data_IF_907038402121
#
_entry.id   IF_907038402121
#
_cell.length_a   1.000
_cell.length_b   1.000
_cell.length_c   1.000
_cell.angle_alpha   90.00
_cell.angle_beta   90.00
_cell.angle_gamma   90.00
#
_symmetry.space_group_name_H-M   'P 1'
#
loop_
_entity.id
_entity.type
_entity.pdbx_description
1 polymer ?
#
# COMPACT_ATOMS: atom_id res chain seq x y z
N UNK A 1 -49.47 26.38 -21.92
CA UNK A 1 -48.45 25.69 -21.90
C UNK A 1 -47.90 26.88 -20.93
N UNK A 2 -47.83 26.87 -19.72
CA UNK A 2 -47.18 27.14 -18.58
C UNK A 2 -45.89 26.06 -18.52
N UNK A 3 -44.54 26.56 -18.96
CA UNK A 3 -43.18 26.11 -18.44
C UNK A 3 -42.83 26.06 -17.32
N UNK A 4 -42.77 25.37 -16.36
CA UNK A 4 -42.54 24.98 -14.96
C UNK A 4 -40.71 25.32 -15.38
N UNK A 5 -40.88 26.27 -14.96
CA UNK A 5 -39.02 26.79 -14.79
C UNK A 5 -38.83 26.04 -13.08
N UNK A 6 -38.15 24.37 -13.31
CA UNK A 6 -37.48 24.25 -12.55
C UNK A 6 -36.21 24.83 -11.74
N UNK A 7 -36.28 25.43 -11.28
CA UNK A 7 -35.41 26.63 -10.57
C UNK A 7 -34.50 25.17 -9.89
N UNK A 8 -33.61 25.05 -10.29
CA UNK A 8 -32.43 24.13 -9.95
C UNK A 8 -31.89 24.75 -8.98
N UNK A 9 -32.48 25.52 -7.01
CA UNK A 9 -31.40 25.84 -6.24
C UNK A 9 -30.32 24.80 -6.23
N UNK A 10 -29.23 24.77 -6.20
CA UNK A 10 -28.10 24.05 -5.98
C UNK A 10 -27.81 24.26 -4.82
N UNK A 11 -28.24 23.44 -3.49
CA UNK A 11 -27.88 23.99 -2.01
C UNK A 11 -26.65 23.20 -1.85
N UNK A 12 -25.73 24.75 -1.44
CA UNK A 12 -24.32 24.32 -1.18
C UNK A 12 -24.38 23.45 0.06
N UNK A 13 -24.24 22.02 0.11
CA UNK A 13 -23.91 20.88 1.18
C UNK A 13 -22.94 22.08 1.79
N UNK A 14 -22.40 21.99 3.34
CA UNK A 14 -21.77 22.49 4.01
C UNK A 14 -21.44 20.99 4.91
N UNK A 15 -19.96 21.45 5.24
CA UNK A 15 -19.21 19.74 6.11
C UNK A 15 -20.04 18.93 7.19
N UNK A 16 -21.22 19.90 7.63
CA UNK A 16 -21.92 19.08 8.41
C UNK A 16 -23.26 18.02 7.52
N UNK A 17 -23.55 18.64 6.55
CA UNK A 17 -24.56 18.06 6.06
C UNK A 17 -23.73 16.64 5.02
N UNK A 18 -22.84 16.97 4.81
CA UNK A 18 -21.90 15.39 4.07
C UNK A 18 -22.16 14.64 4.87
N UNK A 19 -21.38 14.75 6.66
CA UNK A 19 -20.88 14.33 7.68
C UNK A 19 -22.56 13.71 8.28
N UNK A 20 -23.78 13.93 8.21
CA UNK A 20 -24.89 13.45 8.42
C UNK A 20 -25.19 12.59 7.37
N UNK A 21 -25.50 13.01 6.20
CA UNK A 21 -25.52 11.76 5.03
C UNK A 21 -24.38 10.32 5.28
N UNK A 22 -23.30 10.31 5.37
CA UNK A 22 -22.58 9.57 5.04
C UNK A 22 -23.33 8.10 6.30
N UNK A 23 -23.47 9.37 7.96
CA UNK A 23 -23.40 9.01 8.82
C UNK A 23 -25.34 8.25 8.94
N UNK A 24 -26.16 8.64 8.01
CA UNK A 24 -27.28 8.03 8.20
C UNK A 24 -27.49 7.09 7.14
N UNK A 25 -26.59 7.17 5.77
CA UNK A 25 -26.52 5.98 4.80
C UNK A 25 -25.54 5.10 4.63
N UNK A 26 -24.14 5.71 4.92
CA UNK A 26 -23.50 4.26 4.97
C UNK A 26 -23.12 3.60 6.17
N UNK A 27 -22.48 2.96 5.82
CA UNK A 27 -22.08 1.35 7.03
C UNK A 27 -21.14 2.18 8.02
N UNK A 28 -21.28 1.87 8.96
CA UNK A 28 -20.16 3.03 9.98
C UNK A 28 -18.99 1.73 10.34
N UNK A 29 -18.72 1.44 9.18
CA UNK A 29 -17.20 0.77 8.92
C UNK A 29 -15.98 1.51 9.13
N UNK A 30 -15.88 3.08 9.32
CA UNK A 30 -14.51 3.62 9.26
C UNK A 30 -14.96 4.88 10.58
N UNK A 31 -13.67 5.24 10.73
CA UNK A 31 -13.91 6.00 11.74
C UNK A 31 -13.12 7.44 11.36
N UNK A 32 -13.50 8.68 10.07
CA UNK A 32 -12.66 9.46 9.77
C UNK A 32 -12.40 10.58 10.64
N UNK A 33 -11.09 11.34 10.04
CA UNK A 33 -10.84 12.72 10.39
C UNK A 33 -12.01 13.71 9.97
N UNK A 34 -12.71 14.69 10.96
CA UNK A 34 -14.00 15.18 10.66
C UNK A 34 -13.34 15.85 9.25
N UNK A 35 -13.21 16.01 8.32
CA UNK A 35 -12.97 16.61 7.23
C UNK A 35 -13.52 16.19 5.61
N UNK A 36 -14.29 17.38 4.79
CA UNK A 36 -14.81 16.65 3.95
C UNK A 36 -14.19 17.14 2.36
N UNK A 37 -13.48 16.31 2.39
CA UNK A 37 -12.35 16.69 0.70
C UNK A 37 -13.15 16.77 -0.36
N UNK A 38 -12.55 18.27 -1.45
CA UNK A 38 -13.74 17.89 -2.32
C UNK A 38 -12.36 18.52 -4.02
N UNK A 39 -11.65 18.85 -3.34
CA UNK A 39 -10.20 18.79 -4.32
C UNK A 39 -9.21 18.27 -3.94
N UNK A 40 -8.34 17.56 -4.95
CA UNK A 40 -6.65 17.59 -5.25
C UNK A 40 -6.15 18.34 -5.98
N UNK A 41 -4.87 18.66 -5.74
CA UNK A 41 -3.91 18.38 -6.42
C UNK A 41 -2.52 18.49 -6.40
N UNK A 42 -1.04 17.40 -6.75
CA UNK A 42 -0.05 16.92 -5.71
C UNK A 42 -0.08 16.57 -4.20
N UNK A 43 0.03 17.04 -3.55
CA UNK A 43 -0.01 17.17 -2.55
C UNK A 43 -0.74 17.58 -1.17
N UNK A 44 -1.65 18.30 -2.06
CA UNK A 44 -2.26 19.40 -1.81
C UNK A 44 -3.73 18.97 -1.79
N UNK A 45 -5.10 19.08 -0.66
CA UNK A 45 -6.28 19.37 -0.91
C UNK A 45 -6.51 20.09 -0.08
N UNK A 46 -8.38 20.31 -0.80
CA UNK A 46 -9.08 21.32 -0.25
C UNK A 46 -10.25 20.85 0.14
N UNK A 47 -11.12 21.18 0.95
CA UNK A 47 -12.25 20.66 1.52
C UNK A 47 -13.18 21.51 1.16
N UNK A 48 -14.81 21.05 0.88
CA UNK A 48 -15.74 21.47 0.75
C UNK A 48 -16.31 23.07 0.79
N UNK A 49 -15.09 23.87 1.97
CA UNK A 49 -15.46 24.98 2.84
C UNK A 49 -13.96 25.92 1.93
N UNK A 50 -13.68 25.18 0.81
CA UNK A 50 -12.02 25.60 0.82
C UNK A 50 -11.04 25.87 1.02
N UNK A 51 -11.26 25.40 2.10
CA UNK A 51 -9.36 25.03 3.12
C UNK A 51 -8.63 24.22 2.53
N UNK A 52 -7.60 24.65 2.78
CA UNK A 52 -6.24 24.05 2.81
C UNK A 52 -5.87 23.32 3.43
N UNK A 53 -5.47 21.86 2.69
CA UNK A 53 -4.36 20.81 3.24
C UNK A 53 -3.00 20.35 2.46
N UNK A 54 -2.46 20.05 3.62
CA UNK A 54 -1.31 18.74 2.91
C UNK A 54 -1.94 17.39 2.82
N UNK A 55 -1.61 16.66 2.55
CA UNK A 55 -1.88 15.13 2.41
C UNK A 55 -0.99 14.26 2.78
N UNK A 56 -0.80 13.74 4.20
CA UNK A 56 0.68 12.92 4.63
C UNK A 56 -0.24 11.73 4.74
N UNK A 57 -1.28 10.52 4.60
CA UNK A 57 -1.60 10.09 4.22
C UNK A 57 -1.25 9.07 2.68
N UNK A 58 -1.72 10.43 1.58
CA UNK A 58 -1.91 9.54 0.37
C UNK A 58 -2.84 8.52 0.09
N UNK A 59 -4.10 8.08 0.48
CA UNK A 59 -4.68 7.43 0.64
C UNK A 59 -4.03 6.12 0.91
N UNK A 60 -2.99 5.61 2.04
CA UNK A 60 -2.57 4.78 1.91
C UNK A 60 -1.59 4.27 1.03
N UNK A 61 -0.86 5.09 0.67
CA UNK A 61 0.14 5.25 -0.88
C UNK A 61 -0.33 4.56 -2.03
N UNK A 62 -1.69 5.42 -2.21
CA UNK A 62 -2.51 4.90 -3.61
C UNK A 62 -2.17 5.84 -4.42
N UNK A 63 -1.46 7.73 -3.84
CA UNK A 63 -1.65 8.42 -4.69
C UNK A 63 -0.01 8.86 -5.00
N UNK A 64 0.80 7.94 -4.90
CA UNK A 64 2.48 8.45 -4.73
C UNK A 64 2.94 9.13 -5.76
N UNK A 65 2.03 9.13 -6.98
CA UNK A 65 2.55 10.58 -7.99
C UNK A 65 1.37 11.76 -8.19
N UNK A 66 0.59 12.11 -6.89
CA UNK A 66 -0.16 12.98 -6.78
C UNK A 66 -1.32 12.75 -6.55
N UNK A 67 -2.20 13.45 -6.07
CA UNK A 67 -3.62 13.54 -6.72
C UNK A 67 -3.92 14.58 -8.22
N UNK A 68 -4.79 13.98 -8.63
CA UNK A 68 -5.32 14.55 -10.30
C UNK A 68 -3.65 15.09 -11.39
N UNK A 69 -2.49 13.66 -11.18
CA UNK A 69 -1.66 13.95 -12.14
C UNK A 69 -1.94 14.18 -13.56
N UNK A 70 -1.72 15.24 -14.09
CA UNK A 70 -1.93 15.84 -15.65
C UNK A 70 -2.22 14.74 -16.64
N UNK A 71 -0.88 14.20 -16.67
CA UNK A 71 -0.77 12.87 -17.60
C UNK A 71 -1.36 11.42 -17.41
N UNK A 72 -1.75 11.40 -15.95
CA UNK A 72 -2.90 10.06 -15.60
C UNK A 72 -3.91 10.61 -15.71
N UNK A 73 -4.29 11.81 -15.42
CA UNK A 73 -5.67 11.89 -15.48
C UNK A 73 -6.13 12.16 -17.05
N UNK A 74 -4.96 12.53 -18.58
CA UNK A 74 -5.21 12.36 -19.30
C UNK A 74 -5.25 11.01 -20.07
N UNK A 75 -4.53 9.99 -19.66
CA UNK A 75 -4.83 9.21 -20.10
C UNK A 75 -5.69 7.89 -19.82
N UNK A 76 -6.26 8.46 -18.41
CA UNK A 76 -7.83 8.14 -18.16
C UNK A 76 -8.85 8.21 -19.30
N UNK A 77 -8.82 10.08 -19.54
CA UNK A 77 -10.07 10.36 -20.24
C UNK A 77 -9.80 9.67 -21.82
N UNK A 78 -9.10 10.05 -21.87
CA UNK A 78 -8.38 9.32 -23.71
C UNK A 78 -8.95 7.69 -23.49
N UNK A 79 -8.36 6.77 -22.88
CA UNK A 79 -8.90 5.74 -22.59
C UNK A 79 -10.55 5.54 -22.75
N UNK A 80 -10.81 6.42 -21.73
CA UNK A 80 -12.09 6.12 -21.07
C UNK A 80 -13.12 6.53 -22.68
N UNK A 81 -12.47 7.29 -23.61
CA UNK A 81 -13.64 7.83 -24.98
C UNK A 81 -13.17 6.60 -25.52
N UNK A 82 -12.38 5.70 -25.39
CA UNK A 82 -12.06 4.44 -26.60
C UNK A 82 -12.85 3.33 -26.31
N UNK A 83 -12.32 2.38 -25.18
CA UNK A 83 -12.79 1.22 -24.76
C UNK A 83 -12.38 1.22 -23.20
N UNK A 84 -13.66 0.79 -22.08
CA UNK A 84 -13.27 0.88 -21.05
C UNK A 84 -13.10 -0.84 -20.64
N UNK A 85 -13.85 -1.63 -20.73
CA UNK A 85 -13.62 -3.09 -20.39
C UNK A 85 -14.52 -3.80 -21.56
N UNK A 86 -13.50 -5.19 -21.97
CA UNK A 86 -13.81 -6.22 -22.73
C UNK A 86 -14.31 -7.41 -21.74
N UNK A 87 -13.67 -7.77 -20.81
CA UNK A 87 -13.59 -9.12 -20.11
C UNK A 87 -12.17 -9.66 -20.50
N UNK A 88 -12.19 -11.02 -20.21
CA UNK A 88 -11.01 -11.69 -20.84
C UNK A 88 -11.44 -12.21 -21.70
N UNK A 89 -12.34 -13.04 -21.82
CA UNK A 89 -13.38 -13.29 -23.27
C UNK A 89 -12.78 -12.89 -24.86
N UNK A 90 -12.21 -11.66 -24.56
CA UNK A 90 -11.47 -11.04 -25.92
C UNK A 90 -10.41 -10.33 -25.92
N UNK A 91 -9.56 -10.61 -26.49
CA UNK A 91 -8.47 -9.21 -26.62
C UNK A 91 -8.53 -8.16 -26.80
N UNK A 92 -7.78 -7.19 -26.14
CA UNK A 92 -7.78 -5.35 -26.35
C UNK A 92 -5.83 -5.37 -27.20
N UNK A 93 -6.21 -4.14 -27.33
CA UNK A 93 -5.21 -3.76 -27.72
C UNK A 93 -4.31 -3.11 -26.79
N UNK A 94 -4.81 -2.67 -25.24
CA UNK A 94 -4.02 -2.10 -24.33
C UNK A 94 -3.24 -3.11 -23.40
N UNK A 95 -3.71 -4.23 -23.32
CA UNK A 95 -3.55 -5.53 -22.06
C UNK A 95 -1.98 -5.84 -22.61
N UNK A 96 -2.10 -6.54 -23.76
CA UNK A 96 -0.78 -6.97 -24.30
C UNK A 96 0.61 -5.74 -24.09
N UNK A 97 0.34 -4.71 -24.64
CA UNK A 97 1.41 -3.78 -24.28
C UNK A 97 1.64 -3.34 -22.86
N UNK A 98 1.11 -3.11 -21.99
CA UNK A 98 0.71 -3.15 -20.65
C UNK A 98 1.42 -4.48 -19.58
N UNK A 99 1.34 -5.46 -20.56
CA UNK A 99 1.82 -7.04 -19.45
C UNK A 99 3.45 -6.63 -19.65
N UNK A 100 3.78 -6.33 -21.25
CA UNK A 100 4.99 -6.51 -21.75
C UNK A 100 5.56 -5.08 -20.81
N UNK A 101 5.43 -4.23 -20.73
CA UNK A 101 5.87 -2.51 -20.31
C UNK A 101 6.10 -3.56 -18.87
N UNK A 102 5.36 -3.59 -18.03
CA UNK A 102 5.16 -4.13 -16.67
C UNK A 102 6.21 -4.92 -16.36
N UNK A 103 6.46 -6.48 -16.90
CA UNK A 103 7.52 -7.44 -16.85
C UNK A 103 8.73 -6.87 -17.05
N UNK A 104 8.48 -6.01 -17.97
CA UNK A 104 10.19 -5.28 -18.26
C UNK A 104 10.50 -4.44 -17.27
N UNK A 105 9.52 -3.76 -16.56
CA UNK A 105 9.78 -3.07 -15.45
C UNK A 105 10.39 -3.26 -14.21
N UNK A 106 9.82 -4.25 -13.88
CA UNK A 106 10.22 -5.35 -12.40
C UNK A 106 11.04 -6.23 -12.54
N UNK A 107 11.52 -6.72 -13.95
CA UNK A 107 12.07 -7.79 -14.35
C UNK A 107 11.18 -9.63 -14.11
N UNK A 108 9.91 -9.54 -14.39
CA UNK A 108 9.57 -10.80 -14.07
C UNK A 108 9.48 -10.87 -15.72
N UNK A 109 8.94 -12.40 -15.93
CA UNK A 109 8.49 -13.48 -17.33
C UNK A 109 7.09 -12.93 -16.97
N UNK A 110 6.09 -13.06 -16.42
CA UNK A 110 4.40 -13.02 -16.02
C UNK A 110 4.40 -11.81 -15.36
N UNK A 111 3.10 -10.97 -15.57
CA UNK A 111 2.00 -10.93 -14.91
C UNK A 111 0.51 -11.21 -14.90
N UNK A 112 -0.39 -11.25 -13.95
CA UNK A 112 -1.41 -11.38 -13.89
C UNK A 112 -2.35 -10.34 -13.35
N UNK A 113 -2.90 -9.32 -14.17
CA UNK A 113 -3.71 -8.15 -13.48
C UNK A 113 -5.11 -8.74 -12.82
N UNK A 114 -4.88 -7.66 -11.64
CA UNK A 114 -6.57 -7.78 -10.95
C UNK A 114 -6.49 -6.31 -10.50
N UNK A 115 -7.97 -6.24 -9.55
CA UNK A 115 -8.26 -4.56 -9.42
C UNK A 115 -7.43 -4.47 -7.97
N UNK A 116 -8.16 -4.98 -6.93
CA UNK A 116 -7.46 -4.62 -5.70
C UNK A 116 -6.43 -5.37 -5.02
N UNK A 117 -5.82 -4.88 -4.10
CA UNK A 117 -4.25 -5.14 -3.43
C UNK A 117 -4.48 -6.55 -2.83
N UNK A 118 -5.79 -6.78 -2.44
CA UNK A 118 -6.15 -7.98 -1.74
C UNK A 118 -6.57 -9.28 -2.81
N UNK A 119 -7.21 -9.03 -3.63
CA UNK A 119 -7.64 -9.72 -4.88
C UNK A 119 -6.03 -10.06 -5.50
N UNK A 120 -4.92 -9.32 -5.33
CA UNK A 120 -3.46 -9.52 -6.02
C UNK A 120 -2.87 -10.94 -4.88
N UNK A 121 -3.20 -10.36 -3.72
CA UNK A 121 -2.97 -11.25 -2.38
C UNK A 121 -3.39 -12.75 -2.54
N UNK A 122 -4.44 -12.56 -2.39
CA UNK A 122 -5.55 -14.07 -2.38
C UNK A 122 -5.15 -14.75 -3.86
N UNK A 123 -4.61 -14.00 -5.71
CA UNK A 123 -4.35 -14.63 -6.40
C UNK A 123 -3.14 -15.15 -6.14
N UNK A 124 -2.18 -14.29 -5.37
CA UNK A 124 -0.48 -15.07 -5.02
C UNK A 124 -0.95 -16.56 -4.16
N UNK A 125 -1.42 -16.17 -2.81
CA UNK A 125 -1.88 -17.35 -2.25
C UNK A 125 -1.99 -19.11 -2.81
N UNK A 126 -3.15 -18.41 -4.12
CA UNK A 126 -3.66 -19.46 -4.95
C UNK A 126 -2.54 -19.96 -5.67
N UNK A 127 -2.00 -19.13 -6.44
CA UNK A 127 -0.74 -19.64 -7.47
C UNK A 127 0.40 -20.38 -6.48
N UNK A 128 0.93 -19.70 -5.32
CA UNK A 128 1.76 -20.69 -4.21
C UNK A 128 1.26 -21.94 -4.08
N UNK A 129 -0.15 -22.44 -3.73
CA UNK A 129 -0.73 -23.74 -3.67
C UNK A 129 -0.49 -24.39 -4.22
N UNK A 130 -0.85 -23.56 -5.63
CA UNK A 130 -1.34 -25.15 -7.09
C UNK A 130 0.26 -24.91 -7.19
N UNK A 131 1.50 -23.90 -7.14
CA UNK A 131 2.88 -24.71 -7.53
C UNK A 131 3.47 -25.56 -6.55
N UNK A 132 2.87 -25.31 -5.41
CA UNK A 132 3.18 -26.29 -4.35
C UNK A 132 2.77 -27.65 -4.53
N UNK A 133 1.49 -27.93 -4.68
CA UNK A 133 0.84 -29.76 -5.10
C UNK A 133 1.69 -29.69 -6.82
N UNK A 134 1.48 -28.95 -7.25
CA UNK A 134 2.42 -29.11 -8.98
C UNK A 134 4.04 -29.46 -9.24
N UNK A 135 4.59 -28.33 -8.51
CA UNK A 135 6.14 -28.60 -8.69
C UNK A 135 6.79 -28.92 -7.56
N UNK A 136 6.48 -28.56 -6.23
CA UNK A 136 7.03 -28.94 -4.63
C UNK A 136 6.99 -30.39 -4.29
N UNK A 137 5.51 -31.14 -5.14
CA UNK A 137 4.83 -32.46 -4.85
C UNK A 137 4.65 -32.68 -3.40
N UNK A 138 3.90 -31.54 -2.88
CA UNK A 138 2.72 -31.64 -0.96
C UNK A 138 1.68 -32.29 -1.66
N UNK A 139 1.49 -33.13 -0.90
CA UNK A 139 0.33 -33.81 -0.70
C UNK A 139 -1.18 -33.12 -0.61
N UNK A 140 -1.75 -33.59 -1.45
CA UNK A 140 -2.72 -32.45 -1.73
C UNK A 140 -3.86 -31.89 -0.92
N UNK A 141 -4.31 -31.05 -0.22
CA UNK A 141 -5.11 -30.55 0.69
C UNK A 141 -4.02 -29.94 1.72
N UNK A 142 -2.50 -30.36 1.75
CA UNK A 142 -1.66 -30.01 3.41
C UNK A 142 -0.59 -28.98 2.82
N UNK A 143 -1.00 -28.32 1.75
CA UNK A 143 0.43 -26.86 1.67
C UNK A 143 -0.21 -25.97 2.53
N UNK A 144 0.92 -25.31 3.35
CA UNK A 144 1.01 -24.49 4.09
C UNK A 144 1.90 -23.23 3.28
N UNK A 145 1.13 -22.06 4.10
CA UNK A 145 1.64 -20.84 3.95
C UNK A 145 1.97 -19.98 5.29
N UNK A 146 3.43 -19.46 5.38
CA UNK A 146 3.85 -18.68 6.21
C UNK A 146 3.35 -17.35 6.35
N UNK A 147 3.16 -16.50 7.30
CA UNK A 147 2.68 -15.51 7.57
C UNK A 147 3.93 -14.65 8.38
N UNK A 148 3.54 -13.62 8.60
CA UNK A 148 4.40 -12.63 9.65
C UNK A 148 3.15 -12.27 10.47
N UNK A 149 3.18 -11.98 12.00
CA UNK A 149 2.94 -11.30 12.95
C UNK A 149 2.75 -10.07 12.90
N UNK A 150 1.66 -9.06 12.62
CA UNK A 150 1.19 -7.50 12.48
C UNK A 150 1.10 -7.38 11.06
N UNK A 151 0.71 -8.37 10.23
CA UNK A 151 0.90 -8.40 8.89
C UNK A 151 -1.17 -7.78 8.41
N UNK A 152 -1.00 -7.17 7.54
CA UNK A 152 -1.89 -6.53 6.64
C UNK A 152 -1.99 -7.26 5.01
N UNK A 153 -3.06 -7.69 4.52
CA UNK A 153 -3.01 -8.07 3.52
C UNK A 153 -4.35 -8.35 2.54
N UNK A 154 -5.23 -7.00 4.07
CA UNK A 154 -6.62 -6.96 3.24
C UNK A 154 -7.72 -7.52 4.01
N UNK A 155 -8.82 -7.58 3.67
CA UNK A 155 -10.28 -8.03 4.59
C UNK A 155 -10.73 -8.42 4.32
N UNK A 156 -10.35 -9.69 3.22
CA UNK A 156 -11.11 -10.98 2.83
C UNK A 156 -11.51 -12.09 3.73
N UNK A 157 -11.51 -12.69 3.68
CA UNK A 157 -11.82 -14.31 4.48
C UNK A 157 -10.65 -14.70 4.68
N UNK A 158 -10.10 -14.98 3.53
CA UNK A 158 -9.04 -15.73 3.57
C UNK A 158 -7.52 -15.12 4.19
N UNK A 159 -7.62 -13.99 3.70
CA UNK A 159 -6.09 -12.77 4.62
C UNK A 159 -6.71 -12.57 6.08
N UNK A 160 -7.66 -12.49 6.47
CA UNK A 160 -7.90 -12.24 7.35
C UNK A 160 -7.46 -13.94 9.09
N UNK A 161 -7.77 -14.89 8.21
CA UNK A 161 -7.58 -16.26 9.18
C UNK A 161 -6.43 -15.88 9.41
N UNK A 162 -4.96 -15.23 8.38
CA UNK A 162 -3.61 -15.39 9.35
C UNK A 162 -3.58 -13.69 9.79
N UNK A 163 -4.50 -13.13 10.15
CA UNK A 163 -4.30 -11.76 11.18
C UNK A 163 -4.27 -12.21 12.34
N UNK A 164 -3.41 -11.28 13.39
CA UNK A 164 -3.70 -11.36 14.56
C UNK A 164 -3.85 -10.21 15.58
N UNK A 165 -4.49 -9.28 14.50
CA UNK A 165 -5.64 -7.83 14.83
C UNK A 165 -7.04 -8.32 15.25
N UNK A 166 -7.64 -8.64 16.84
CA UNK A 166 -8.93 -9.09 17.15
C UNK A 166 -9.77 -8.37 16.48
N UNK A 167 -9.52 -7.09 15.80
CA UNK A 167 -10.48 -5.97 15.18
C UNK A 167 -10.71 -6.66 13.47
N UNK A 168 -9.41 -7.40 13.08
CA UNK A 168 -10.04 -7.88 11.64
C UNK A 168 -10.19 -9.41 11.19
N UNK A 169 -10.21 -10.01 12.67
CA UNK A 169 -10.65 -11.25 12.85
C UNK A 169 -11.57 -11.50 13.53
N UNK A 170 -11.94 -11.55 14.62
CA UNK A 170 -12.70 -11.87 15.80
C UNK A 170 -14.40 -11.90 15.09
N UNK A 171 -15.11 -12.91 15.27
CA UNK A 171 -16.66 -13.23 14.71
C UNK A 171 -15.89 -13.43 13.20
N UNK A 172 -15.45 -13.53 12.66
CA UNK A 172 -15.59 -13.72 11.26
C UNK A 172 -15.53 -15.18 10.53
N UNK A 173 -14.85 -16.13 11.68
CA UNK A 173 -14.71 -17.34 11.72
C UNK A 173 -15.99 -18.42 10.69
N UNK A 174 -15.82 -19.65 10.40
CA UNK A 174 -14.52 -20.18 10.23
C UNK A 174 -13.55 -19.60 9.51
N UNK A 175 -12.02 -20.00 10.03
CA UNK A 175 -10.61 -19.51 9.57
C UNK A 175 -9.98 -20.58 8.59
N UNK A 176 -9.59 -19.83 7.44
CA UNK A 176 -8.83 -20.63 6.58
C UNK A 176 -7.80 -21.55 6.69
N UNK A 177 -7.60 -22.87 6.79
CA UNK A 177 -6.89 -23.64 7.30
C UNK A 177 -5.64 -23.72 6.85
N UNK A 178 -4.35 -24.09 7.47
CA UNK A 178 -3.20 -24.02 6.67
C UNK A 178 -2.25 -23.03 6.90
N UNK A 179 -2.45 -22.35 6.96
CA UNK A 179 -1.94 -20.87 8.10
C UNK A 179 -1.03 -21.01 8.90
N UNK A 180 0.37 -20.53 9.33
CA UNK A 180 1.25 -20.46 10.12
C UNK A 180 1.63 -18.81 10.06
N UNK A 181 1.92 -18.57 11.31
CA UNK A 181 2.22 -17.05 11.93
C UNK A 181 3.45 -17.38 12.65
N UNK A 182 4.59 -16.44 12.08
CA UNK A 182 5.33 -16.64 12.54
C UNK A 182 5.75 -14.84 13.41
N UNK A 183 6.31 -14.30 14.08
CA UNK A 183 7.09 -13.21 14.77
C UNK A 183 7.54 -12.63 13.26
N UNK A 184 7.24 -11.78 13.36
CA UNK A 184 8.15 -10.51 12.29
C UNK A 184 9.70 -10.05 12.39
N UNK A 185 10.59 -10.05 11.84
CA UNK A 185 11.49 -9.64 11.96
C UNK A 185 12.72 -11.05 13.04
N UNK A 186 11.92 -11.98 12.69
CA UNK A 186 12.37 -13.07 13.54
C UNK A 186 13.34 -14.15 12.40
N UNK A 187 14.07 -14.21 12.08
CA UNK A 187 15.02 -15.30 11.31
C UNK A 187 14.95 -16.18 11.74
N UNK A 188 15.04 -16.74 12.97
CA UNK A 188 15.51 -18.02 13.85
C UNK A 188 13.48 -18.73 14.08
N UNK A 189 12.43 -18.21 14.28
CA UNK A 189 11.38 -18.41 14.40
C UNK A 189 10.86 -18.83 12.73
N UNK A 190 11.19 -17.97 11.89
CA UNK A 190 10.88 -18.27 10.53
C UNK A 190 11.60 -19.81 10.08
N UNK A 191 12.81 -20.06 10.26
CA UNK A 191 13.98 -21.01 10.22
C UNK A 191 13.23 -22.74 10.92
N UNK A 192 12.78 -22.27 12.03
CA UNK A 192 12.08 -23.07 12.42
C UNK A 192 11.05 -23.78 12.09
N UNK A 193 10.16 -23.49 11.15
CA UNK A 193 8.95 -23.91 10.60
C UNK A 193 9.09 -23.48 9.28
N UNK A 194 9.83 -23.45 8.47
CA UNK A 194 10.21 -23.07 7.63
C UNK A 194 10.66 -24.94 6.80
N UNK A 195 11.45 -25.52 7.62
CA UNK A 195 11.49 -26.70 7.65
C UNK A 195 10.63 -27.98 7.36
N UNK A 196 9.19 -27.60 7.24
CA UNK A 196 7.63 -28.37 7.22
C UNK A 196 8.03 -28.43 5.94
N UNK A 197 7.96 -29.98 5.17
CA UNK A 197 8.04 -29.75 3.83
C UNK A 197 6.44 -29.40 3.10
N UNK A 198 5.54 -29.37 3.71
CA UNK A 198 3.81 -29.08 3.41
C UNK A 198 4.38 -27.64 3.40
N UNK A 199 5.33 -26.78 3.62
CA UNK A 199 5.12 -25.62 3.55
C UNK A 199 5.39 -24.98 2.21
N UNK A 200 4.59 -24.08 1.10
CA UNK A 200 4.63 -23.90 -0.48
C UNK A 200 5.20 -22.65 -0.18
N UNK A 201 4.87 -21.19 0.67
CA UNK A 201 5.47 -20.21 0.70
C UNK A 201 5.81 -19.19 2.44
N UNK A 202 6.19 -18.39 2.21
CA UNK A 202 6.15 -17.67 2.81
C UNK A 202 5.91 -16.11 2.80
N UNK A 203 4.92 -15.05 3.16
CA UNK A 203 4.60 -14.07 2.79
C UNK A 203 5.39 -12.72 3.60
N UNK A 204 5.71 -11.78 3.20
CA UNK A 204 6.28 -10.80 4.06
C UNK A 204 5.95 -9.66 3.36
N UNK A 205 5.09 -8.40 4.38
CA UNK A 205 5.53 -7.22 3.69
C UNK A 205 6.82 -6.35 4.17
N UNK A 206 8.04 -5.82 2.92
CA UNK A 206 9.24 -5.49 3.08
C UNK A 206 9.33 -4.76 4.24
N UNK A 207 8.43 -3.45 4.72
CA UNK A 207 7.68 -2.79 5.84
C UNK A 207 6.23 -3.37 6.41
N UNK A 208 6.16 -3.22 7.36
CA UNK A 208 5.00 -3.72 8.18
C UNK A 208 4.05 -2.03 7.87
N UNK A 209 3.40 -1.16 6.92
CA UNK A 209 3.09 0.00 6.82
C UNK A 209 1.50 0.06 7.82
N UNK A 210 0.76 -0.79 7.93
CA UNK A 210 -0.39 -0.49 8.62
C UNK A 210 -0.46 -0.82 10.01
N UNK A 211 0.76 -1.98 10.13
CA UNK A 211 1.19 -2.10 11.81
C UNK A 211 1.70 -0.96 12.45
N UNK A 212 2.01 0.20 11.92
CA UNK A 212 3.27 1.08 12.04
C UNK A 212 4.27 1.61 11.93
N UNK A 213 4.08 1.13 10.40
CA UNK A 213 5.57 1.50 10.12
C UNK A 213 6.56 0.55 10.68
N UNK A 214 6.94 -0.11 10.70
CA UNK A 214 7.83 -1.12 11.45
C UNK A 214 8.45 -1.95 10.07
N UNK A 215 9.96 -1.15 9.99
CA UNK A 215 10.99 -1.65 9.24
C UNK A 215 11.85 -2.56 9.93
N UNK A 216 11.72 -3.84 9.41
CA UNK A 216 12.75 -5.08 9.71
C UNK A 216 14.26 -4.38 9.51
N UNK A 217 15.00 -5.71 10.52
CA UNK A 217 16.56 -4.88 10.63
C UNK A 217 17.29 -5.19 9.10
N UNK A 218 18.53 -5.03 8.94
CA UNK A 218 18.98 -5.11 7.74
C UNK A 218 19.22 -6.42 7.33
N UNK A 219 19.38 -6.67 6.05
CA UNK A 219 19.64 -8.58 5.89
C UNK A 219 18.28 -9.26 6.38
N UNK A 220 17.35 -8.69 7.05
CA UNK A 220 15.88 -9.76 7.14
C UNK A 220 15.83 -10.21 6.02
N UNK A 221 15.31 -10.23 5.02
CA UNK A 221 14.38 -10.14 3.75
C UNK A 221 15.79 -11.30 2.86
N UNK A 222 17.02 -10.77 3.04
CA UNK A 222 17.89 -11.45 2.47
C UNK A 222 17.98 -12.79 2.66
N UNK A 223 17.44 -12.94 4.52
CA UNK A 223 17.74 -14.11 5.32
C UNK A 223 16.53 -14.96 4.69
N UNK A 224 15.41 -14.44 5.08
CA UNK A 224 14.19 -14.66 4.66
C UNK A 224 13.80 -15.79 3.29
N UNK A 225 15.04 -15.17 2.06
CA UNK A 225 14.65 -15.47 0.66
C UNK A 225 15.78 -16.40 0.38
N UNK A 226 16.88 -16.58 1.25
CA UNK A 226 18.14 -17.63 1.45
C UNK A 226 17.54 -18.81 1.78
N UNK A 227 16.58 -18.37 3.15
CA UNK A 227 15.66 -19.39 3.92
C UNK A 227 14.84 -20.27 2.65
N UNK A 228 14.25 -19.15 2.26
CA UNK A 228 13.00 -19.94 0.94
C UNK A 228 13.87 -20.65 0.04
N UNK A 229 14.99 -20.28 -0.32
CA UNK A 229 15.45 -21.06 -1.82
C UNK A 229 16.39 -22.30 -1.27
N UNK A 230 16.73 -22.64 0.30
CA UNK A 230 17.14 -23.57 0.77
C UNK A 230 15.70 -24.93 1.20
N UNK A 231 14.95 -24.02 1.49
CA UNK A 231 13.58 -25.41 1.77
C UNK A 231 13.16 -25.61 0.59
N UNK A 232 12.82 -25.10 -0.76
CA UNK A 232 12.30 -25.19 -1.99
C UNK A 232 10.81 -24.41 -1.57
N UNK A 233 10.89 -23.20 -0.80
CA UNK A 233 9.56 -22.45 -0.82
C UNK A 233 9.50 -21.19 -1.48
N UNK A 234 8.45 -20.77 -1.72
CA UNK A 234 8.45 -19.42 -2.60
C UNK A 234 8.38 -18.37 -1.83
N UNK A 235 9.28 -17.25 -2.13
CA UNK A 235 9.52 -15.89 -0.74
C UNK A 235 7.78 -15.10 -1.89
N UNK A 236 7.34 -14.37 -0.92
CA UNK A 236 6.36 -13.85 -1.60
C UNK A 236 6.35 -12.46 -1.06
N UNK A 237 6.62 -11.19 -1.86
CA UNK A 237 6.27 -10.09 -0.91
C UNK A 237 5.12 -9.15 -1.66
N UNK A 238 4.13 -9.02 -0.49
CA UNK A 238 3.48 -7.76 -0.76
C UNK A 238 4.06 -6.41 -0.45
N UNK A 239 4.24 -5.81 -1.91
CA UNK A 239 4.84 -4.48 -1.90
C UNK A 239 3.37 -3.84 -2.64
N UNK A 240 2.19 -4.18 -2.08
CA UNK A 240 1.26 -3.08 -2.35
C UNK A 240 0.66 -1.69 -1.54
N UNK A 241 1.69 -2.01 -0.55
CA UNK A 241 1.79 0.02 0.38
C UNK A 241 3.05 0.28 0.39
N UNK A 242 4.05 -0.29 0.03
CA UNK A 242 5.52 -0.54 -0.11
C UNK A 242 6.08 0.20 -1.66
N UNK A 243 5.89 -0.80 -2.32
CA UNK A 243 6.08 -0.46 -3.63
C UNK A 243 6.33 0.31 -4.54
N UNK A 244 6.79 0.66 -5.48
CA UNK A 244 6.19 1.81 -5.85
C UNK A 244 6.67 3.28 -6.27
N UNK A 245 8.02 3.09 -5.46
CA UNK A 245 8.72 4.17 -5.07
C UNK A 245 8.94 4.85 -3.87
N UNK A 246 7.66 4.75 -2.95
CA UNK A 246 7.28 4.98 -1.56
C UNK A 246 8.09 4.64 -0.36
N UNK A 247 9.43 3.95 -0.62
CA UNK A 247 10.29 3.35 0.47
C UNK A 247 11.87 4.53 -0.18
N UNK A 248 11.53 5.26 -0.74
CA UNK A 248 12.88 5.47 -1.64
C UNK A 248 13.81 4.76 -2.47
N UNK A 249 12.95 3.03 -2.75
CA UNK A 249 13.57 2.64 -3.85
C UNK A 249 12.27 2.11 -5.01
N UNK A 250 12.04 1.60 -5.98
CA UNK A 250 11.49 1.21 -6.78
C UNK A 250 10.59 -0.03 -5.87
N UNK A 251 11.09 -1.01 -5.47
CA UNK A 251 10.55 -1.69 -4.80
C UNK A 251 11.62 -2.14 -2.91
N UNK A 252 10.48 -1.74 -2.17
CA UNK A 252 10.92 -1.91 -0.45
C UNK A 252 12.19 -3.08 -0.96
N UNK A 253 11.59 -4.34 -1.18
CA UNK A 253 12.86 -5.22 -1.16
C UNK A 253 14.14 -5.16 -1.66
N UNK A 254 14.59 -4.02 -2.09
CA UNK A 254 15.90 -3.71 -2.70
C UNK A 254 16.62 -3.03 -1.60
N UNK A 255 15.52 -2.06 -0.99
CA UNK A 255 16.10 -1.41 0.07
C UNK A 255 16.37 -2.29 1.44
N UNK A 256 16.24 -3.71 1.51
CA UNK A 256 16.79 -4.41 2.95
C UNK A 256 17.97 -5.05 2.54
N UNK A 257 18.42 -5.39 1.02
CA UNK A 257 19.68 -6.02 0.35
C UNK A 257 20.48 -5.55 0.80
N UNK A 258 22.00 -6.42 1.06
CA UNK A 258 23.06 -5.75 1.45
C UNK A 258 23.55 -5.55 0.33
N UNK A 259 23.66 -4.98 -0.74
CA UNK A 259 24.37 -4.42 -1.68
C UNK A 259 25.07 -3.07 -1.40
N UNK A 260 24.54 -2.45 -0.47
CA UNK A 260 25.07 -1.03 -0.01
C UNK A 260 24.56 0.15 -1.45
N UNK A 261 23.62 -0.39 -1.96
CA UNK A 261 22.90 0.77 -3.39
C UNK A 261 23.70 -0.13 -4.58
N UNK A 262 24.15 -0.56 -4.61
CA UNK A 262 25.18 -1.20 -5.73
C UNK A 262 24.80 -2.73 -6.10
N UNK A 263 23.50 -2.66 -6.56
CA UNK A 263 23.04 -4.04 -6.91
C UNK A 263 23.04 -4.98 -8.40
N UNK A 264 24.36 -5.36 -8.31
CA UNK A 264 25.30 -6.16 -9.55
C UNK A 264 24.16 -7.48 -9.34
N UNK A 265 23.23 -7.89 -8.17
CA UNK A 265 23.36 -9.25 -7.92
C UNK A 265 21.46 -8.99 -7.18
N UNK A 266 20.49 -8.21 -8.28
CA UNK A 266 19.30 -7.85 -7.88
C UNK A 266 18.41 -8.88 -7.47
N UNK A 267 19.01 -10.00 -7.61
CA UNK A 267 18.50 -11.13 -6.91
C UNK A 267 18.09 -11.39 -5.69
N UNK A 268 19.13 -10.84 -4.55
CA UNK A 268 19.65 -11.43 -3.62
C UNK A 268 17.95 -11.30 -2.79
N UNK A 269 17.66 -10.40 -2.77
CA UNK A 269 16.00 -9.77 -2.23
C UNK A 269 14.92 -10.14 -3.17
N UNK A 270 14.93 -11.05 -4.39
CA UNK A 270 13.87 -11.02 -5.02
C UNK A 270 12.94 -12.16 -5.00
N UNK A 271 11.49 -11.05 -4.41
CA UNK A 271 10.53 -12.37 -5.00
C UNK A 271 10.09 -13.14 -5.78
N UNK A 272 10.23 -14.59 -5.29
CA UNK A 272 9.59 -15.18 -6.17
C UNK A 272 7.99 -15.22 -6.64
N UNK A 273 6.94 -14.59 -5.92
CA UNK A 273 5.69 -13.95 -7.00
C UNK A 273 5.97 -12.67 -5.76
N UNK A 274 5.41 -11.43 -6.53
CA UNK A 274 5.69 -9.84 -6.17
C UNK A 274 4.34 -9.77 -6.78
N UNK A 275 3.99 -8.35 -5.47
CA UNK A 275 2.32 -8.22 -5.32
C UNK A 275 2.64 -6.74 -5.47
N UNK A 276 1.45 -6.36 -5.74
CA UNK A 276 1.57 -4.89 -6.62
C UNK A 276 0.24 -3.87 -6.66
N UNK A 277 -0.18 -3.35 -6.02
CA UNK A 277 -1.22 -2.35 -6.00
C UNK A 277 -1.00 -0.90 -5.59
N UNK A 278 -2.15 -0.41 -5.30
CA UNK A 278 -2.17 1.08 -4.71
C UNK A 278 -1.54 2.07 -6.10
N UNK A 279 -0.61 2.48 -5.55
CA UNK A 279 0.20 3.72 -6.32
C UNK A 279 0.73 3.15 -8.08
N UNK A 280 -0.07 2.09 -8.24
CA UNK A 280 0.00 0.85 -9.58
C UNK A 280 -1.46 1.78 -10.29
N UNK A 281 -2.17 2.37 -9.58
CA UNK A 281 -3.38 2.78 -9.94
C UNK A 281 -3.58 3.98 -10.52
N UNK A 282 -1.83 4.95 -9.77
CA UNK A 282 -1.50 6.41 -10.11
C UNK A 282 -3.07 7.47 -9.02
N UNK A 283 -4.04 6.57 -8.20
CA UNK A 283 -4.41 7.23 -7.45
C UNK A 283 -5.95 7.26 -8.71
N UNK A 284 -6.71 6.85 -9.52
CA UNK A 284 -7.55 6.76 -10.24
C UNK A 284 -8.85 5.76 -10.48
N UNK A 285 -7.97 5.08 -10.62
CA UNK A 285 -8.66 3.61 -11.00
C UNK A 285 -8.13 2.11 -10.28
N UNK A 286 -8.79 1.64 -9.62
CA UNK A 286 -8.10 0.03 -8.64
C UNK A 286 -7.80 -0.87 -10.19
N UNK A 287 -6.16 -0.72 -9.35
CA UNK A 287 -5.27 -1.87 -10.18
C UNK A 287 -4.37 -2.05 -9.35
N UNK A 288 -4.09 -3.46 -9.66
CA UNK A 288 -3.20 -4.31 -8.93
C UNK A 288 -2.21 -5.71 -9.45
N UNK A 289 -1.46 -6.28 -9.27
CA UNK A 289 -0.71 -7.41 -10.02
C UNK A 289 0.10 -8.30 -9.56
N UNK A 290 -0.60 -9.19 -9.71
CA UNK A 290 0.81 -10.52 -9.31
C UNK A 290 1.74 -10.99 -10.59
N UNK A 291 3.31 -10.74 -9.88
CA UNK A 291 4.49 -10.82 -11.36
C UNK A 291 5.28 -12.57 -10.38
N UNK A 292 5.14 -13.27 -11.33
CA UNK A 292 6.07 -14.57 -11.38
C UNK A 292 6.82 -14.74 -12.79
N UNK A 293 7.98 -15.68 -12.34
CA UNK A 293 8.47 -16.31 -13.70
C UNK A 293 7.91 -17.48 -14.56
N UNK A 294 8.11 -17.72 -15.49
CA UNK A 294 7.28 -18.68 -15.99
C UNK A 294 6.88 -20.28 -15.52
N UNK A 295 7.73 -20.45 -14.14
CA UNK A 295 7.74 -21.83 -13.64
C UNK A 295 6.91 -22.01 -12.90
N UNK A 296 6.92 -20.36 -12.05
CA UNK A 296 5.04 -20.37 -11.14
C UNK A 296 4.04 -20.50 -11.80
N UNK A 297 4.08 -18.91 -12.90
CA UNK A 297 2.99 -18.41 -13.48
C UNK A 297 2.22 -19.30 -13.91
N UNK A 298 2.72 -20.01 -15.14
CA UNK A 298 2.22 -21.32 -15.72
C UNK A 298 1.52 -22.52 -15.07
N UNK A 299 1.91 -22.34 -13.61
CA UNK A 299 0.88 -23.48 -12.85
C UNK A 299 -0.49 -23.32 -13.07
N UNK A 300 -0.80 -21.93 -13.15
CA UNK A 300 -2.27 -21.36 -13.77
C UNK A 300 -2.60 -21.85 -15.08
N UNK A 301 -3.88 -22.37 -15.60
CA UNK A 301 -4.36 -22.77 -16.89
C UNK A 301 -5.64 -22.26 -17.20
N UNK A 302 -5.81 -21.99 -18.19
CA UNK A 302 -7.48 -21.35 -18.96
C UNK A 302 -8.62 -21.64 -17.79
N UNK A 303 -9.30 -20.76 -17.26
CA UNK A 303 -10.57 -21.06 -16.63
C UNK A 303 -10.51 -21.25 -14.93
N UNK A 304 -9.07 -21.34 -14.28
CA UNK A 304 -9.10 -21.62 -12.86
C UNK A 304 -8.75 -20.48 -11.79
N UNK A 305 -8.35 -19.20 -13.08
CA UNK A 305 -8.10 -17.99 -12.30
C UNK A 305 -8.93 -16.81 -12.88
N UNK A 306 -9.18 -15.67 -12.41
CA UNK A 306 -9.42 -14.37 -13.22
C UNK A 306 -10.49 -13.74 -12.79
N UNK A 307 -10.83 -12.59 -13.20
CA UNK A 307 -11.64 -11.06 -12.92
C UNK A 307 -12.18 -10.54 -14.09
N UNK A 308 -13.70 -10.35 -14.13
CA UNK A 308 -14.16 -9.50 -14.91
C UNK A 308 -13.09 -8.26 -15.62
N UNK A 309 -12.87 -7.44 -14.40
CA UNK A 309 -12.08 -5.89 -14.82
C UNK A 309 -10.36 -6.49 -15.06
N UNK A 310 -10.05 -7.40 -13.85
CA UNK A 310 -8.74 -7.44 -14.40
C UNK A 310 -8.14 -7.56 -15.68
N UNK A 311 -7.08 -6.79 -16.02
CA UNK A 311 -6.21 -6.31 -16.95
C UNK A 311 -7.08 -5.39 -18.35
N UNK A 312 -8.26 -4.95 -17.76
CA UNK A 312 -9.04 -4.12 -18.74
C UNK A 312 -8.28 -2.91 -19.00
N UNK A 313 -8.58 -2.23 -20.53
CA UNK A 313 -7.82 -1.28 -20.81
C UNK A 313 -7.91 0.23 -20.42
N UNK A 314 -8.52 0.35 -19.89
CA UNK A 314 -8.53 1.67 -18.84
C UNK A 314 -8.02 1.64 -17.86
N UNK A 315 -7.79 0.15 -16.98
CA UNK A 315 -6.72 0.77 -15.93
C UNK A 315 -4.92 -0.26 -16.41
N UNK A 316 -5.12 -0.69 -17.61
CA UNK A 316 -3.81 -1.05 -18.40
C UNK A 316 -3.08 0.81 -18.94
N UNK A 317 -3.55 1.67 -19.15
CA UNK A 317 -3.80 2.81 -19.62
C UNK A 317 -3.06 3.59 -18.68
N UNK A 318 -4.15 3.70 -17.88
CA UNK A 318 -3.77 4.33 -16.37
C UNK A 318 -2.33 4.01 -15.70
N UNK A 319 -2.30 2.57 -15.44
CA UNK A 319 -1.09 1.83 -14.89
C UNK A 319 0.06 2.52 -15.39
N UNK A 320 -0.22 1.73 -16.90
CA UNK A 320 1.62 2.21 -17.73
C UNK A 320 1.82 3.22 -16.92
N UNK A 321 1.18 4.63 -17.60
CA UNK A 321 1.36 6.24 -17.63
C UNK A 321 1.80 6.09 -15.78
N UNK A 322 1.27 5.62 -14.88
CA UNK A 322 1.57 5.66 -14.01
C UNK A 322 2.55 5.61 -13.23
N UNK A 323 3.27 4.48 -13.93
CA UNK A 323 4.63 3.70 -13.56
C UNK A 323 5.67 4.52 -14.48
N UNK A 324 4.99 5.02 -15.42
CA UNK A 324 6.20 6.06 -16.45
C UNK A 324 6.76 7.05 -15.63
N UNK A 325 5.66 8.13 -14.96
CA UNK A 325 5.76 9.55 -14.15
C UNK A 325 6.43 9.01 -13.44
N UNK A 326 6.70 7.29 -12.67
CA UNK A 326 7.58 7.15 -11.50
C UNK A 326 9.08 7.03 -11.56
N UNK A 327 9.28 6.62 -12.93
CA UNK A 327 10.46 6.54 -13.97
C UNK A 327 10.81 8.23 -14.26
N UNK A 328 10.27 9.00 -14.69
CA UNK A 328 10.36 10.13 -15.83
C UNK A 328 10.48 11.07 -14.76
N UNK A 329 9.98 11.20 -13.43
CA UNK A 329 9.70 12.23 -12.33
C UNK A 329 11.66 11.80 -10.95
N UNK A 330 11.81 10.55 -11.28
CA UNK A 330 12.67 10.27 -10.41
C UNK A 330 11.93 9.99 -9.05
N UNK A 331 10.71 9.63 -8.76
CA UNK A 331 9.88 9.79 -7.46
C UNK A 331 10.87 8.50 -6.75
N UNK A 332 11.84 7.86 -6.80
CA UNK A 332 12.39 6.95 -5.80
C UNK A 332 13.24 7.62 -5.32
N UNK A 333 14.13 8.26 -6.04
CA UNK A 333 15.35 9.47 -5.68
C UNK A 333 14.79 10.37 -4.64
N UNK A 334 13.77 11.37 -4.94
CA UNK A 334 13.25 12.25 -4.46
C UNK A 334 12.27 11.66 -3.15
N UNK A 335 11.81 10.74 -3.06
CA UNK A 335 11.39 9.80 -1.48
C UNK A 335 12.58 9.64 -0.46
N UNK A 336 13.76 8.75 -1.02
CA UNK A 336 15.01 8.87 -0.73
C UNK A 336 15.42 10.01 -0.02
N UNK A 337 15.64 11.31 -0.48
CA UNK A 337 16.20 12.53 -0.42
C UNK A 337 15.33 13.00 0.44
N UNK A 338 13.78 13.22 0.58
CA UNK A 338 13.31 13.96 1.12
C UNK A 338 12.91 13.17 2.17
N UNK A 339 12.94 12.03 2.50
CA UNK A 339 12.61 11.09 3.54
C UNK A 339 13.37 11.18 4.44
N UNK A 340 14.87 11.10 4.16
CA UNK A 340 16.06 11.82 5.01
C UNK A 340 15.87 13.18 5.92
N UNK A 341 15.16 14.11 5.40
CA UNK A 341 14.99 15.59 5.76
C UNK A 341 14.15 15.70 6.50
N UNK A 342 12.89 14.82 6.40
CA UNK A 342 11.39 14.48 7.31
C UNK A 342 12.10 13.91 8.84
N UNK A 343 12.58 12.79 8.33
CA UNK A 343 13.46 12.29 9.92
C UNK A 343 14.43 13.25 10.66
N UNK A 344 15.25 13.88 9.98
CA UNK A 344 15.78 14.55 10.68
C UNK A 344 14.71 15.66 11.55
N UNK A 345 14.66 16.32 10.62
CA UNK A 345 13.26 17.51 11.33
C UNK A 345 12.26 16.71 12.70
N UNK A 346 12.31 15.07 12.53
CA UNK A 346 11.60 14.90 13.69
C UNK A 346 12.38 14.56 14.75
N UNK A 347 13.65 13.99 14.27
CA UNK A 347 14.54 13.99 15.77
C UNK A 347 15.24 15.11 16.06
N UNK A 348 14.94 16.29 15.35
CA UNK A 348 15.08 17.72 16.31
C UNK A 348 13.66 17.97 17.10
N UNK A 349 12.24 17.49 16.91
CA UNK A 349 10.98 17.53 17.33
C UNK A 349 11.44 16.54 18.84
N UNK A 350 11.83 15.35 18.72
CA UNK A 350 12.20 14.09 19.77
C UNK A 350 12.97 15.20 20.55
N UNK A 351 13.81 15.91 20.51
CA UNK A 351 14.82 16.91 21.51
C UNK A 351 14.02 17.65 22.33
N UNK A 352 13.14 17.86 21.85
CA UNK A 352 12.14 19.09 21.90
C UNK A 352 10.76 18.81 23.10
N UNK A 353 10.41 17.85 22.45
CA UNK A 353 9.35 17.43 22.98
C UNK A 353 8.87 16.16 23.64
N UNK A 354 8.78 15.78 25.16
CA UNK A 354 8.73 14.50 25.19
C UNK A 354 7.31 13.69 24.83
N UNK A 355 6.47 14.22 24.14
CA UNK A 355 5.11 13.82 23.31
C UNK A 355 5.39 12.92 22.47
N UNK A 356 7.40 12.72 22.18
CA UNK A 356 7.42 12.26 20.87
C UNK A 356 8.25 11.37 21.50
N UNK A 357 8.23 9.99 21.20
CA UNK A 357 9.64 9.07 21.67
C UNK A 357 10.63 8.40 20.15
N UNK A 358 9.86 8.51 19.31
CA UNK A 358 10.52 7.55 17.84
C UNK A 358 10.23 7.96 17.02
N UNK A 359 11.26 8.40 15.91
CA UNK A 359 10.44 8.13 14.66
C UNK A 359 11.27 7.27 13.55
N UNK A 360 10.44 6.55 12.90
CA UNK A 360 10.94 5.73 12.01
C UNK A 360 10.74 5.71 10.36
N UNK A 361 11.28 4.60 9.61
CA UNK A 361 10.75 4.76 8.35
C UNK A 361 11.87 4.63 6.90
N UNK A 362 11.32 4.29 6.39
CA UNK A 362 11.69 4.92 4.74
C UNK A 362 11.59 5.57 3.51
N UNK A 363 12.01 6.43 3.12
CA UNK A 363 11.51 7.39 1.83
C UNK A 363 10.59 8.02 2.74
N UNK A 364 9.50 8.05 2.10
CA UNK A 364 8.45 8.79 2.44
C UNK A 364 7.62 7.73 2.92
N UNK A 365 7.77 6.70 3.61
CA UNK A 365 6.50 6.07 4.34
C UNK A 365 7.25 6.15 6.08
N UNK A 366 6.98 7.12 6.92
CA UNK A 366 7.23 7.15 8.13
C UNK A 366 6.69 7.35 8.87
N UNK A 367 6.56 7.26 10.02
CA UNK A 367 6.06 6.68 11.75
C UNK A 367 6.78 7.62 12.72
N UNK A 368 5.93 8.05 13.77
CA UNK A 368 6.49 8.71 15.16
C UNK A 368 5.45 8.15 16.24
N UNK A 369 6.08 7.91 17.12
CA UNK A 369 5.51 7.14 18.40
C UNK A 369 5.04 8.33 19.08
N UNK A 370 4.06 8.48 19.47
CA UNK A 370 3.45 8.99 20.67
C UNK A 370 3.68 8.35 21.97
N UNK A 371 4.23 9.34 23.36
CA UNK A 371 4.78 9.11 24.18
C UNK A 371 3.57 8.71 25.41
N UNK A 372 2.21 7.47 24.94
CA UNK A 372 1.40 7.49 25.98
C UNK A 372 0.91 6.04 25.44
N UNK A 373 -0.14 5.32 26.23
CA UNK A 373 -0.57 4.18 26.35
C UNK A 373 -0.70 4.15 24.96
N UNK A 374 -1.43 2.77 24.30
CA UNK A 374 -1.46 2.52 22.81
C UNK A 374 -3.39 2.67 23.13
N UNK A 375 -3.92 2.47 24.05
CA UNK A 375 -5.82 2.81 24.16
C UNK A 375 -5.70 4.15 24.10
N UNK A 376 -5.02 5.19 24.25
CA UNK A 376 -5.00 6.69 24.46
C UNK A 376 -5.80 7.11 23.44
N UNK A 377 -6.61 8.36 23.72
CA UNK A 377 -7.23 8.78 22.12
C UNK A 377 -5.92 10.26 22.10
N UNK A 378 -4.86 10.13 22.64
CA UNK A 378 -3.88 11.06 22.14
C UNK A 378 -3.28 11.47 20.71
N UNK A 379 -2.90 10.50 20.00
CA UNK A 379 -2.47 10.30 18.71
C UNK A 379 -3.60 10.74 17.96
N UNK A 380 -5.04 10.70 17.94
CA UNK A 380 -6.23 11.10 17.58
C UNK A 380 -6.36 12.07 17.81
N UNK A 381 -6.19 13.04 18.84
CA UNK A 381 -6.44 14.02 19.30
C UNK A 381 -5.45 15.07 18.69
N UNK A 382 -4.23 14.73 18.33
CA UNK A 382 -2.67 15.45 17.45
C UNK A 382 -2.92 15.25 16.10
N UNK A 383 -3.98 13.90 15.56
CA UNK A 383 -4.20 14.35 14.04
C UNK A 383 -5.34 14.90 14.12
N UNK A 384 -6.24 15.61 14.91
CA UNK A 384 -7.49 16.47 15.04
C UNK A 384 -7.05 18.07 14.88
N UNK A 385 -5.71 18.08 15.79
CA UNK A 385 -5.06 19.33 16.10
C UNK A 385 -4.57 19.73 14.60
N UNK A 386 -3.48 18.72 14.06
CA UNK A 386 -2.95 18.71 12.29
C UNK A 386 -3.90 19.20 11.44
N UNK A 387 -5.14 18.52 11.36
CA UNK A 387 -6.25 19.05 10.89
C UNK A 387 -6.71 20.34 10.45
N UNK A 388 -6.80 20.73 11.91
CA UNK A 388 -6.75 22.02 12.05
C UNK A 388 -5.91 23.27 11.43
N UNK A 389 -4.84 22.70 11.61
CA UNK A 389 -3.39 23.52 11.18
C UNK A 389 -2.91 23.19 9.55
N UNK A 390 -3.96 22.74 9.20
CA UNK A 390 -3.76 22.46 7.54
C UNK A 390 -2.86 21.59 7.28
N UNK A 391 -3.03 20.33 7.87
CA UNK A 391 -2.11 19.12 7.35
C UNK A 391 -3.11 17.42 8.19
N UNK A 392 -3.57 16.92 6.95
CA UNK A 392 -3.96 15.35 7.31
C UNK A 392 -3.51 14.48 7.41
N UNK A 393 -3.44 14.01 8.80
CA UNK A 393 -2.75 12.60 9.12
C UNK A 393 -3.38 11.92 10.00
N UNK A 394 -3.23 10.07 9.85
CA UNK A 394 -4.34 9.65 10.81
C UNK A 394 -3.26 8.37 11.50
N UNK A 395 -3.68 8.59 12.79
CA UNK A 395 -3.33 7.58 13.51
C UNK A 395 -3.35 5.86 13.20
N UNK A 396 -2.60 5.20 12.93
CA UNK A 396 -2.65 3.82 13.39
C UNK A 396 -2.20 2.98 14.20
N UNK A 397 -3.06 2.17 15.24
CA UNK A 397 -2.69 1.20 15.94
C UNK A 397 -2.28 2.23 17.08
N UNK A 398 -3.47 3.11 17.80
CA UNK A 398 -3.39 3.85 19.23
C UNK A 398 -2.49 5.18 18.94
N UNK A 399 -1.00 4.72 19.30
CA UNK A 399 -0.42 5.82 19.57
C UNK A 399 0.95 6.15 18.33
N UNK A 400 0.60 5.59 17.76
CA UNK A 400 1.52 5.55 16.12
C UNK A 400 0.41 6.73 15.20
N UNK A 401 1.39 7.88 14.47
CA UNK A 401 1.17 8.44 13.41
C UNK A 401 1.60 8.21 12.60
N UNK A 402 1.37 7.89 11.47
CA UNK A 402 2.10 7.38 10.03
C UNK A 402 1.57 8.87 9.38
N UNK A 403 2.78 9.27 8.52
CA UNK A 403 3.21 10.37 7.72
C UNK A 403 3.63 9.77 6.48
N UNK A 404 3.02 10.00 5.27
CA UNK A 404 3.59 9.05 4.01
C UNK A 404 3.05 10.16 3.04
N UNK A 405 3.34 11.55 2.68
CA UNK A 405 3.01 12.62 1.97
C UNK A 405 2.82 11.65 0.38
N UNK A 406 2.14 12.72 -0.52
CA UNK A 406 2.19 12.34 -2.13
C UNK A 406 4.10 12.23 -2.44
N UNK A 407 4.54 11.71 -3.38
CA UNK A 407 6.32 11.84 -3.51
C UNK A 407 6.20 13.02 -4.66
N UNK A 408 5.69 13.24 -5.24
CA UNK A 408 5.78 14.93 -5.38
C UNK A 408 5.99 15.95 -4.78
N UNK A 409 5.46 15.87 -3.82
CA UNK A 409 5.53 16.94 -2.66
C UNK A 409 6.89 17.62 -2.82
N UNK A 410 7.42 19.06 -2.59
CA UNK A 410 8.38 19.84 -3.12
C UNK A 410 9.25 19.73 -1.60
N UNK A 411 10.27 20.02 -1.82
CA UNK A 411 11.21 20.42 -0.13
C UNK A 411 10.71 21.67 0.43
N UNK A 412 10.32 22.82 -0.17
CA UNK A 412 9.45 23.78 0.20
C UNK A 412 8.22 23.28 0.81
N UNK A 413 7.47 22.72 0.46
CA UNK A 413 5.75 22.09 0.79
C UNK A 413 6.25 21.25 2.12
N UNK A 414 7.02 20.18 1.88
CA UNK A 414 8.09 19.64 2.89
C UNK A 414 8.18 19.94 4.55
N UNK A 415 9.11 21.40 4.09
CA UNK A 415 9.46 22.21 5.08
C UNK A 415 8.57 23.21 6.12
N UNK A 416 7.30 23.09 5.40
CA UNK A 416 6.14 23.78 5.54
C UNK A 416 5.61 23.06 6.71
N UNK A 417 5.26 21.50 5.76
CA UNK A 417 4.65 20.77 6.84
C UNK A 417 5.29 19.95 8.11
N UNK A 418 6.75 19.99 7.85
CA UNK A 418 7.34 19.57 9.29
C UNK A 418 7.13 20.51 10.08
N UNK A 419 6.98 22.27 10.08
CA UNK A 419 6.33 23.06 10.79
C UNK A 419 5.62 23.24 11.70
N UNK A 420 4.61 22.68 10.35
CA UNK A 420 3.04 22.48 10.92
C UNK A 420 3.29 21.06 12.11
N UNK A 421 3.62 20.06 12.10
CA UNK A 421 4.36 19.23 12.77
C UNK A 421 4.66 19.73 14.28
N UNK A 422 5.52 20.30 13.97
CA UNK A 422 6.69 20.73 15.06
C UNK A 422 5.67 21.98 16.11
N UNK A 423 5.21 22.64 15.40
CA UNK A 423 4.65 23.53 16.19
C UNK A 423 2.73 22.95 16.61
N UNK A 424 2.42 22.38 16.19
CA UNK A 424 1.36 21.18 16.79
C UNK A 424 1.72 20.04 17.70
N UNK A 425 2.72 19.50 17.84
CA UNK A 425 3.14 18.96 18.92
C UNK A 425 3.36 19.38 20.10
N UNK A 426 4.32 20.60 19.68
CA UNK A 426 4.87 21.35 20.99
C UNK A 426 3.65 22.53 21.52
N UNK A 427 2.81 22.97 20.95
CA UNK A 427 1.93 23.43 21.67
C UNK A 427 0.66 22.60 22.05
N UNK A 428 0.36 21.25 22.23
CA UNK A 428 -0.93 20.23 22.13
C UNK A 428 -0.51 19.87 23.67
N UNK A 429 -1.58 19.88 23.82
CA UNK A 429 -2.31 19.97 26.01
C UNK A 429 -2.85 18.42 25.76
N UNK A 430 -2.28 17.42 26.43
CA UNK A 430 -2.98 16.35 26.62
C UNK A 430 -4.35 17.03 27.58
N UNK A 431 -5.43 16.42 27.15
CA UNK A 431 -6.50 17.00 27.87
C UNK A 431 -6.79 16.03 29.14
#
# INVERSE_FOLDING_TARGET
>A
NQKMEVSTVQTHLHTADYLQLEDQYGAHNYHPIPVVLARGKGAELWDVEGKHYFDFLSAYSAVNQGHCHPRITEALVEQAQKLTLTSRAFYNDQLGPYEKFVTEYFGYDKVLPMNTGVEAVETALKLCRKWGYQKKGIEQGRAKIIFASGNFHGRTLAVISASVDPAARNDFGPYMPGYVVVPYNDVEALAAQIKDPDVAGVIIEPIQGEAGVFVPDEGYLADVKKLCTQNNVLFIADEVQTGIARTGKLLATCGNCTCAGHCENKYETRADILILGKALSGGVVPVSAVLADDEIMMCLKPGEHGSTFGGNPLACAVAKTALEVVRDEQLSERAEELGKVFRERMQQLIAQSPLVTLVRGKGLLNAIVINDEEDSHTAWDICVALMQNGLLAKPTHGNIIRFAPPLVITIEQLEICCNIITETILNFKKS
#
